data_IF_203967715573
#
_entry.id   IF_203967715573
#
_cell.length_a   1.000
_cell.length_b   1.000
_cell.length_c   1.000
_cell.angle_alpha   90.00
_cell.angle_beta   90.00
_cell.angle_gamma   90.00
#
_symmetry.space_group_name_H-M   'P 1'
#
loop_
_entity.id
_entity.type
_entity.pdbx_description
1 polymer ?
#
# COMPACT_ATOMS: atom_id res chain seq x y z
N UNK A 1 -25.02 8.61 -6.46
CA UNK A 1 -24.40 8.12 -7.54
C UNK A 1 -23.91 7.17 -7.31
N UNK A 2 -23.80 6.05 -8.44
CA UNK A 2 -22.96 5.08 -8.05
C UNK A 2 -21.55 5.38 -9.21
N UNK A 3 -20.72 4.69 -9.13
CA UNK A 3 -19.37 4.70 -9.99
C UNK A 3 -18.34 3.50 -9.55
N UNK A 4 -17.53 3.66 -10.09
CA UNK A 4 -16.17 2.61 -9.99
C UNK A 4 -15.05 3.12 -10.23
N UNK A 5 -14.02 2.29 -9.45
CA UNK A 5 -13.00 2.80 -9.15
C UNK A 5 -12.08 1.30 -8.87
N UNK A 6 -10.53 1.37 -9.35
CA UNK A 6 -9.65 0.15 -9.46
C UNK A 6 -8.70 0.49 -7.92
N UNK A 7 -8.73 -0.09 -6.68
CA UNK A 7 -8.17 0.12 -5.69
C UNK A 7 -6.93 -0.96 -4.98
N UNK A 8 -6.03 -1.00 -4.90
CA UNK A 8 -5.11 -1.92 -3.94
C UNK A 8 -5.92 -1.75 -2.14
N UNK A 9 -6.22 -2.83 -2.07
CA UNK A 9 -6.74 -3.19 -0.39
C UNK A 9 -5.81 -2.69 0.39
N UNK A 10 -5.55 -1.59 1.18
CA UNK A 10 -4.49 -1.22 2.16
C UNK A 10 -5.30 -2.09 3.43
N UNK A 11 -6.34 -2.11 4.00
CA UNK A 11 -6.74 -2.47 5.23
C UNK A 11 -8.45 -2.72 5.29
N UNK A 12 -8.30 -3.94 5.87
CA UNK A 12 -9.77 -4.61 5.97
C UNK A 12 -10.11 -5.21 7.34
N UNK A 13 -11.26 -4.30 7.85
CA UNK A 13 -11.48 -4.60 9.69
C UNK A 13 -12.89 -4.87 9.65
N UNK A 14 -13.13 -5.69 10.73
CA UNK A 14 -15.04 -6.09 11.21
C UNK A 14 -15.48 -4.81 11.49
N UNK A 15 -16.61 -4.59 10.99
CA UNK A 15 -17.74 -3.54 11.68
C UNK A 15 -19.09 -4.74 11.97
N UNK A 16 -18.61 -4.14 13.61
CA UNK A 16 -20.48 -5.70 13.97
C UNK A 16 -20.20 -6.91 13.33
N UNK A 17 -21.08 -7.45 13.43
CA UNK A 17 -21.48 -9.25 13.36
C UNK A 17 -21.05 -9.91 11.65
N UNK A 18 -21.19 -8.63 10.84
CA UNK A 18 -21.36 -9.17 9.51
C UNK A 18 -20.55 -8.14 8.30
N UNK A 19 -20.24 -7.07 8.95
CA UNK A 19 -20.29 -5.75 8.32
C UNK A 19 -18.46 -6.09 7.95
N UNK A 20 -17.68 -5.32 6.94
CA UNK A 20 -16.79 -4.66 6.73
C UNK A 20 -16.26 -3.10 6.64
N UNK A 21 -15.18 -2.76 7.14
CA UNK A 21 -14.47 -1.71 6.70
C UNK A 21 -13.16 -1.91 5.89
N UNK A 22 -12.84 -1.48 4.33
CA UNK A 22 -12.50 -1.55 3.66
C UNK A 22 -11.73 -0.33 3.26
N UNK A 23 -10.26 -0.02 3.41
CA UNK A 23 -9.42 0.80 2.96
C UNK A 23 -8.76 0.64 1.92
N UNK A 24 -8.55 1.32 0.69
CA UNK A 24 -7.81 1.38 -0.41
C UNK A 24 -6.89 2.68 -0.81
N UNK A 25 -5.97 2.17 -1.68
CA UNK A 25 -5.54 3.35 -2.32
C UNK A 25 -6.10 3.17 -4.01
N UNK A 26 -6.55 3.92 -4.85
CA UNK A 26 -6.88 4.37 -6.05
C UNK A 26 -5.72 4.69 -6.76
N UNK A 27 -6.23 5.17 -8.00
CA UNK A 27 -5.31 5.38 -9.16
C UNK A 27 -4.58 6.51 -9.29
N UNK A 28 -5.04 7.78 -8.18
CA UNK A 28 -4.48 9.01 -7.80
C UNK A 28 -3.81 8.97 -7.03
N UNK A 29 -3.51 7.93 -5.92
CA UNK A 29 -2.73 7.67 -5.09
C UNK A 29 -3.84 8.54 -3.59
N UNK A 30 -5.09 8.51 -3.81
CA UNK A 30 -5.85 8.79 -2.93
C UNK A 30 -6.54 7.70 -2.03
N UNK A 31 -6.68 7.81 -0.54
CA UNK A 31 -6.81 6.95 0.39
C UNK A 31 -8.53 6.69 -0.04
N UNK A 32 -9.19 5.90 0.05
CA UNK A 32 -10.57 5.54 -0.24
C UNK A 32 -11.17 4.80 1.25
N UNK A 33 -12.25 4.78 1.78
CA UNK A 33 -12.93 4.26 2.73
C UNK A 33 -14.21 3.67 2.18
N UNK A 34 -14.17 2.46 2.05
CA UNK A 34 -15.99 1.85 2.03
C UNK A 34 -16.19 0.83 3.15
N UNK A 35 -17.93 1.31 3.19
CA UNK A 35 -18.35 0.34 4.12
C UNK A 35 -19.22 -1.02 3.47
N UNK A 36 -18.69 -2.22 3.38
CA UNK A 36 -19.31 -3.37 2.96
C UNK A 36 -20.15 -4.32 3.76
N UNK A 37 -21.58 -3.80 3.43
CA UNK A 37 -22.60 -4.27 4.29
C UNK A 37 -22.50 -6.31 4.31
N UNK A 38 -22.82 -7.06 4.99
CA UNK A 38 -22.59 -8.14 5.17
C UNK A 38 -21.12 -8.67 4.68
N UNK A 39 -20.41 -7.88 4.31
CA UNK A 39 -19.25 -8.36 3.91
C UNK A 39 -18.41 -9.97 4.43
N UNK A 40 -18.53 -9.96 6.07
CA UNK A 40 -17.91 -11.38 5.94
C UNK A 40 -19.06 -12.60 5.85
N UNK A 41 -20.06 -12.15 5.19
CA UNK A 41 -20.97 -13.35 4.87
C UNK A 41 -21.05 -13.47 3.23
N UNK A 42 -21.29 -12.27 3.04
CA UNK A 42 -21.53 -12.22 1.34
C UNK A 42 -20.77 -13.01 0.30
N UNK A 43 -20.97 -14.00 0.03
CA UNK A 43 -20.44 -15.00 -1.12
C UNK A 43 -20.52 -14.53 -2.33
N UNK A 44 -21.46 -14.05 -2.38
CA UNK A 44 -21.65 -13.41 -3.89
C UNK A 44 -21.03 -12.03 -4.43
N UNK A 45 -20.45 -11.48 -3.53
CA UNK A 45 -20.24 -9.78 -3.31
C UNK A 45 -19.19 -9.66 -3.34
N UNK A 46 -18.97 -10.79 -2.10
CA UNK A 46 -17.64 -10.40 -1.89
C UNK A 46 -16.75 -12.07 -1.44
N UNK A 47 -16.94 -12.67 -1.77
CA UNK A 47 -16.56 -14.26 -2.04
C UNK A 47 -14.97 -14.82 -1.89
N UNK A 48 -14.34 -15.76 -1.39
CA UNK A 48 -12.83 -15.82 -1.49
C UNK A 48 -12.07 -15.04 -1.54
N UNK A 49 -12.32 -13.85 0.34
CA UNK A 49 -11.17 -13.55 0.57
C UNK A 49 -11.18 -12.00 -0.66
N UNK A 50 -11.72 -11.53 -1.73
CA UNK A 50 -11.92 -10.84 -2.04
C UNK A 50 -11.01 -9.42 -1.49
N UNK A 51 -11.74 -8.85 -0.50
CA UNK A 51 -11.56 -7.61 -0.07
C UNK A 51 -10.48 -8.20 1.13
N UNK A 52 -9.54 -8.60 1.23
CA UNK A 52 -8.25 -8.61 2.22
C UNK A 52 -7.10 -7.84 1.55
N UNK A 53 -6.63 -7.35 2.31
CA UNK A 53 -5.30 -6.42 2.44
C UNK A 53 -4.15 -7.63 1.36
N UNK A 54 -3.70 -7.01 0.18
CA UNK A 54 -2.95 -7.05 -0.97
C UNK A 54 -3.62 -7.00 -1.67
N UNK A 55 -5.07 -7.25 -2.15
CA UNK A 55 -5.34 -7.59 -3.40
C UNK A 55 -5.70 -6.60 -4.50
N UNK A 56 -5.78 -6.41 -5.46
CA UNK A 56 -5.71 -5.43 -6.27
C UNK A 56 -6.98 -5.44 -7.02
N UNK A 57 -8.36 -5.00 -6.71
CA UNK A 57 -9.51 -5.11 -7.17
C UNK A 57 -10.48 -4.02 -7.84
N UNK A 58 -11.36 -3.93 -8.50
CA UNK A 58 -12.26 -3.01 -8.98
C UNK A 58 -13.46 -2.75 -8.11
N UNK A 59 -13.68 -1.84 -7.61
CA UNK A 59 -14.84 -1.80 -6.83
C UNK A 59 -16.29 -0.64 -7.37
N UNK A 60 -17.35 -1.62 -7.37
CA UNK A 60 -18.81 -0.51 -7.36
C UNK A 60 -19.14 -0.15 -6.60
N UNK A 61 -19.25 1.05 -6.04
CA UNK A 61 -19.68 1.71 -4.85
C UNK A 61 -20.58 3.13 -4.96
N UNK A 62 -21.80 3.15 -3.95
CA UNK A 62 -22.41 4.08 -3.80
C UNK A 62 -21.31 5.89 -3.44
N UNK A 63 -21.35 6.72 -3.98
CA UNK A 63 -20.56 7.59 -3.16
C UNK A 63 -21.48 8.35 -1.94
N UNK A 64 -20.60 8.48 -1.00
CA UNK A 64 -21.30 9.25 0.06
C UNK A 64 -21.53 10.65 -0.37
N UNK A 65 -22.83 11.05 0.67
CA UNK A 65 -23.06 12.65 -0.05
C UNK A 65 -22.17 13.59 1.72
N UNK A 66 -21.55 12.85 2.64
CA UNK A 66 -20.69 13.32 3.44
C UNK A 66 -20.14 14.18 3.10
N UNK A 67 -20.04 15.59 3.44
CA UNK A 67 -18.69 16.76 3.14
C UNK A 67 -17.67 16.61 3.89
N UNK A 68 -16.98 15.52 4.34
CA UNK A 68 -16.05 15.42 4.93
C UNK A 68 -14.83 14.64 4.13
N UNK A 69 -13.29 15.27 4.59
CA UNK A 69 -11.69 14.49 3.63
C UNK A 69 -12.07 13.47 3.18
N UNK A 70 -12.60 12.33 3.93
CA UNK A 70 -12.80 11.09 3.69
C UNK A 70 -13.87 10.17 4.30
N UNK A 71 -14.84 10.94 3.26
CA UNK A 71 -15.97 10.37 3.02
C UNK A 71 -16.45 8.61 3.47
N UNK A 72 -17.51 8.13 3.85
CA UNK A 72 -17.45 6.52 4.01
C UNK A 72 -18.42 5.85 2.85
N UNK A 73 -18.04 5.74 1.68
CA UNK A 73 -18.50 4.80 0.42
C UNK A 73 -19.42 3.58 1.11
N UNK A 74 -20.38 3.35 0.39
CA UNK A 74 -20.76 2.13 0.75
C UNK A 74 -20.71 1.11 -0.44
N UNK A 75 -19.89 0.29 -0.58
CA UNK A 75 -19.34 -0.89 -1.56
C UNK A 75 -20.48 -1.48 -2.10
N UNK A 76 -21.36 -1.91 -3.27
CA UNK A 76 -22.23 -2.84 -3.44
C UNK A 76 -21.38 -3.84 -4.02
N UNK A 77 -20.41 -3.91 -4.88
CA UNK A 77 -19.59 -5.30 -5.22
C UNK A 77 -18.19 -5.07 -5.78
N UNK A 78 -17.35 -6.06 -5.40
CA UNK A 78 -15.77 -6.10 -6.01
C UNK A 78 -15.39 -7.10 -7.25
N UNK A 79 -14.63 -6.93 -7.72
CA UNK A 79 -14.16 -7.87 -8.49
C UNK A 79 -12.14 -7.84 -8.80
N UNK A 80 -12.05 -9.42 -8.45
CA UNK A 80 -10.89 -9.75 -8.53
C UNK A 80 -9.92 -9.00 -9.87
N UNK A 81 -8.56 -8.14 -9.89
CA UNK A 81 -7.35 -8.27 -10.52
C UNK A 81 -6.26 -8.30 -10.65
N UNK A 82 -6.36 -8.88 -9.57
CA UNK A 82 -4.80 -9.61 -8.87
C UNK A 82 -4.58 -9.78 -7.56
N UNK A 83 -4.41 -10.90 -6.94
CA UNK A 83 -3.80 -11.50 -5.44
C UNK A 83 -2.82 -11.84 -5.29
N UNK A 84 -1.42 -11.75 -5.97
CA UNK A 84 -0.40 -11.78 -5.82
C UNK A 84 -0.20 -12.85 -4.49
N UNK A 85 -0.56 -14.38 -5.05
CA UNK A 85 -0.79 -15.51 -4.20
C UNK A 85 0.90 -15.59 -3.48
N UNK A 86 2.03 -15.30 -3.95
CA UNK A 86 3.19 -15.73 -3.48
C UNK A 86 3.32 -15.12 -2.48
N UNK A 87 2.64 -13.66 -1.86
CA UNK A 87 2.74 -13.19 -0.60
C UNK A 87 2.58 -13.98 0.41
N UNK A 88 1.33 -15.17 0.26
CA UNK A 88 0.98 -15.81 1.03
C UNK A 88 1.75 -17.35 1.52
N UNK A 89 3.18 -17.55 0.49
CA UNK A 89 3.41 -18.71 0.46
C UNK A 89 4.62 -18.27 1.46
N UNK A 90 4.92 -17.43 1.77
CA UNK A 90 6.29 -17.34 3.49
C UNK A 90 5.62 -16.48 4.19
N UNK A 91 6.05 -16.66 5.53
CA UNK A 91 5.66 -15.38 6.38
C UNK A 91 6.23 -14.28 5.73
N UNK A 92 7.82 -14.33 5.47
CA UNK A 92 8.40 -12.96 5.57
C UNK A 92 8.00 -11.98 4.57
N UNK A 93 7.41 -12.93 2.98
CA UNK A 93 6.96 -11.98 2.12
C UNK A 93 5.62 -11.63 2.76
N UNK A 94 4.72 -12.03 3.15
CA UNK A 94 3.30 -11.36 4.09
C UNK A 94 3.95 -10.28 4.53
N UNK A 95 4.64 -10.52 5.85
CA UNK A 95 5.02 -9.49 6.71
C UNK A 95 5.69 -8.25 5.81
N UNK A 96 6.60 -8.27 4.60
CA UNK A 96 7.10 -7.19 4.28
C UNK A 96 5.93 -5.97 3.25
N UNK A 97 5.03 -7.38 2.56
CA UNK A 97 3.83 -6.76 2.23
C UNK A 97 3.22 -5.75 3.08
N UNK A 98 2.83 -6.57 4.44
CA UNK A 98 1.86 -5.86 5.31
C UNK A 98 2.34 -4.43 6.03
N UNK A 99 3.75 -4.75 6.13
CA UNK A 99 4.19 -3.40 6.43
C UNK A 99 4.68 -2.24 5.22
N UNK A 100 4.62 -2.39 3.85
CA UNK A 100 4.60 -1.08 2.83
C UNK A 100 2.78 -0.76 2.71
N UNK A 101 2.12 -1.84 3.07
CA UNK A 101 0.82 -1.44 3.10
C UNK A 101 0.56 -0.53 3.95
N UNK A 102 1.11 -0.72 5.45
CA UNK A 102 0.60 -0.06 6.91
C UNK A 102 1.35 1.38 6.72
N UNK A 103 2.80 1.57 5.96
CA UNK A 103 3.26 2.72 5.56
C UNK A 103 2.46 3.78 4.67
N UNK A 104 1.94 3.07 3.35
CA UNK A 104 0.82 3.77 2.89
C UNK A 104 -0.55 4.44 3.45
N UNK A 105 -0.77 3.17 3.80
CA UNK A 105 -1.85 3.78 4.91
C UNK A 105 -1.90 4.89 5.83
N UNK A 106 -0.47 5.03 6.60
CA UNK A 106 -0.51 6.15 7.27
C UNK A 106 0.08 7.38 6.55
N UNK A 107 0.48 6.83 5.57
CA UNK A 107 0.37 8.58 4.62
C UNK A 107 -0.58 9.16 4.15
N UNK A 108 -1.81 8.24 3.70
CA UNK A 108 -3.20 8.25 3.21
C UNK A 108 -3.72 9.23 4.57
N UNK A 109 -3.68 8.64 5.40
CA UNK A 109 -4.26 9.20 6.77
C UNK A 109 -3.59 11.16 7.46
N UNK A 110 -2.75 11.14 6.91
CA UNK A 110 -2.34 13.02 6.96
C UNK A 110 -2.56 13.46 6.06
N UNK A 111 -3.46 13.05 4.76
CA UNK A 111 -3.58 13.60 3.63
C UNK A 111 -2.30 13.97 3.28
N UNK A 112 -1.78 13.49 3.35
CA UNK A 112 0.20 13.17 2.36
C UNK A 112 0.03 13.07 1.20
N UNK A 113 -0.91 12.78 0.46
CA UNK A 113 -0.62 11.75 -0.50
C UNK A 113 -1.77 12.14 -1.77
N UNK A 114 -1.65 12.83 -2.96
CA UNK A 114 -2.06 12.61 -4.09
C UNK A 114 -1.14 12.28 -5.17
N UNK A 115 -0.93 11.29 -5.36
CA UNK A 115 0.00 11.00 -5.70
C UNK A 115 -0.23 9.76 -6.49
N UNK A 116 -0.39 9.94 -8.08
CA UNK A 116 -0.80 8.47 -9.25
C UNK A 116 0.49 7.33 -8.90
N UNK A 117 2.15 8.27 -8.35
CA UNK A 117 3.20 7.44 -8.47
C UNK A 117 2.93 6.88 -7.66
N UNK A 118 2.44 6.91 -6.40
CA UNK A 118 2.19 5.74 -5.22
C UNK A 118 1.33 4.11 -5.51
N UNK A 119 0.18 5.07 -6.09
CA UNK A 119 -0.15 3.15 -6.68
C UNK A 119 0.35 2.59 -7.25
N UNK A 120 0.75 3.01 -8.47
CA UNK A 120 2.38 2.22 -9.26
C UNK A 120 3.62 1.58 -8.22
N UNK A 121 3.94 2.54 -7.30
CA UNK A 121 4.78 2.39 -6.62
C UNK A 121 4.72 0.91 -5.54
N UNK A 122 3.63 0.98 -5.13
CA UNK A 122 2.71 0.27 -4.01
C UNK A 122 2.22 -1.22 -5.11
N UNK A 123 1.87 -1.26 -6.15
CA UNK A 123 1.39 -2.25 -7.06
C UNK A 123 2.83 -3.13 -7.36
N UNK A 124 3.92 -2.19 -7.56
CA UNK A 124 4.85 -2.57 -7.85
C UNK A 124 5.95 -3.29 -6.89
N UNK A 125 5.78 -3.28 -5.88
CA UNK A 125 6.66 -3.76 -4.55
C UNK A 125 5.65 -4.65 -4.30
N UNK A 126 4.52 -4.88 -4.16
CA UNK A 126 3.52 -5.87 -4.04
C UNK A 126 3.95 -7.23 -5.14
N UNK A 127 4.24 -6.76 -6.26
CA UNK A 127 5.22 -7.69 -7.40
C UNK A 127 5.99 -8.10 -6.88
N UNK A 128 6.92 -7.18 -6.91
CA UNK A 128 8.19 -7.43 -5.98
C UNK A 128 8.82 -8.55 -4.49
N UNK A 129 7.47 -8.05 -4.33
CA UNK A 129 7.67 -9.28 -2.59
C UNK A 129 7.21 -10.45 -2.89
N UNK A 130 6.74 -10.92 -4.40
CA UNK A 130 6.60 -12.26 -4.74
C UNK A 130 7.60 -13.11 -4.81
N UNK A 131 8.44 -12.40 -5.47
CA UNK A 131 9.81 -13.11 -5.75
C UNK A 131 11.51 -12.87 -5.57
N UNK A 132 11.36 -11.75 -4.57
CA UNK A 132 12.51 -11.16 -3.80
C UNK A 132 13.12 -11.82 -3.19
N UNK A 133 14.46 -12.18 -2.74
CA UNK A 133 15.26 -12.63 -1.95
C UNK A 133 15.58 -12.10 -0.96
N UNK A 134 15.74 -10.59 -0.97
CA UNK A 134 16.09 -9.65 0.31
C UNK A 134 14.87 -8.78 0.63
N UNK A 135 13.95 -9.25 1.48
CA UNK A 135 12.94 -8.56 1.72
C UNK A 135 12.48 -7.33 2.01
N UNK A 136 14.46 -7.16 2.90
CA UNK A 136 14.69 -5.85 3.53
C UNK A 136 15.13 -5.12 2.86
N UNK A 137 15.70 -5.10 2.07
CA UNK A 137 16.60 -4.44 0.74
C UNK A 137 15.00 -3.77 -0.15
N UNK A 138 14.42 -4.94 -0.20
CA UNK A 138 12.93 -4.39 -0.89
C UNK A 138 11.95 -3.04 0.07
N UNK A 139 12.05 -3.43 1.23
CA UNK A 139 11.29 -2.40 1.91
C UNK A 139 12.05 -0.90 2.06
N UNK A 140 13.25 -1.19 2.54
CA UNK A 140 14.27 0.34 2.61
C UNK A 140 14.19 0.63 0.70
N UNK A 141 13.94 -0.19 -0.29
CA UNK A 141 13.80 0.62 -1.49
C UNK A 141 12.59 1.51 -1.87
N UNK A 142 11.59 0.71 -1.45
CA UNK A 142 10.22 1.09 -1.65
C UNK A 142 10.37 2.57 -0.63
N UNK A 143 10.70 2.52 0.57
CA UNK A 143 10.84 3.44 1.40
C UNK A 143 11.05 4.82 1.10
N UNK A 144 12.79 5.12 0.65
CA UNK A 144 13.62 6.12 -0.21
C UNK A 144 12.61 6.24 -1.41
N UNK A 145 11.96 5.58 -2.16
CA UNK A 145 11.23 5.94 -3.08
C UNK A 145 10.06 6.65 -2.45
N UNK A 146 9.62 6.21 -2.22
CA UNK A 146 7.71 7.16 -1.18
C UNK A 146 8.53 8.87 -0.75
N UNK A 147 9.75 8.42 0.07
CA UNK A 147 10.28 9.84 0.40
C UNK A 147 10.56 10.71 -0.86
N UNK A 148 11.59 10.33 -1.62
CA UNK A 148 12.14 10.81 -3.23
C UNK A 148 10.56 11.18 -3.65
N UNK A 149 9.28 10.00 -3.79
CA UNK A 149 8.44 11.04 -4.27
C UNK A 149 7.74 12.01 -3.51
N UNK A 150 7.57 11.93 -2.90
CA UNK A 150 6.87 13.57 -1.70
C UNK A 150 7.81 14.75 -1.85
N UNK A 151 9.50 14.51 -2.13
CA UNK A 151 10.17 15.81 -2.23
C UNK A 151 10.90 16.34 -1.05
N UNK A 152 10.66 14.91 0.44
CA UNK A 152 11.13 15.22 1.65
C UNK A 152 12.00 14.14 1.84
N UNK A 153 12.93 13.63 0.66
CA UNK A 153 14.16 12.77 0.94
C UNK A 153 15.45 13.51 0.83
N UNK A 154 16.23 13.78 1.68
CA UNK A 154 17.26 14.73 1.75
C UNK A 154 18.82 14.11 0.57
N UNK A 155 19.34 14.96 -0.26
CA UNK A 155 20.10 15.14 -0.98
C UNK A 155 21.67 14.23 -0.42
N UNK A 156 21.68 13.16 -0.61
CA UNK A 156 22.89 12.55 -0.32
C UNK A 156 23.10 11.38 -1.69
N UNK A 157 24.11 11.56 -2.09
CA UNK A 157 25.04 10.82 -3.40
C UNK A 157 24.48 9.44 -3.29
N UNK A 158 24.21 8.92 -1.67
CA UNK A 158 24.06 7.19 -1.11
C UNK A 158 22.59 6.99 -1.52
N UNK A 159 21.67 7.96 -2.29
CA UNK A 159 20.72 7.41 -2.56
C UNK A 159 20.55 7.17 -3.66
N UNK A 160 21.02 7.56 -4.54
CA UNK A 160 21.02 8.07 -6.09
C UNK A 160 20.88 6.60 -6.97
N UNK A 161 21.69 5.60 -6.66
CA UNK A 161 21.32 4.21 -7.06
C UNK A 161 19.81 3.58 -6.70
N UNK A 162 19.46 4.13 -5.25
CA UNK A 162 17.74 4.14 -5.31
C UNK A 162 16.94 4.53 -5.99
N UNK A 163 17.44 5.64 -5.88
CA UNK A 163 16.35 6.90 -6.50
C UNK A 163 16.25 5.93 -8.33
N UNK A 164 17.27 6.21 -8.68
CA UNK A 164 17.32 6.06 -10.45
C UNK A 164 17.17 4.01 -10.79
N UNK A 165 17.43 3.15 -9.79
CA UNK A 165 16.97 1.94 -10.07
C UNK A 165 15.07 1.20 -10.01
N UNK A 166 14.97 0.79 -10.81
CA UNK A 166 13.53 0.26 -10.74
C UNK A 166 13.47 -0.61 -9.58
N UNK A 167 12.19 -0.93 -8.74
CA UNK A 167 12.17 -1.22 -7.48
C UNK A 167 12.13 -3.05 -8.00
N UNK A 168 11.52 -3.58 -8.88
CA UNK A 168 11.52 -4.85 -9.40
C UNK A 168 13.47 -4.69 -9.63
N UNK A 169 14.52 -3.94 -9.83
CA UNK A 169 15.52 -4.36 -9.79
C UNK A 169 16.50 -4.18 -8.45
N UNK A 170 15.64 -4.07 -7.14
CA UNK A 170 16.37 -3.54 -6.44
C UNK A 170 17.45 -4.45 -5.93
N UNK A 171 17.17 -5.84 -6.30
CA UNK A 171 18.57 -6.77 -5.54
C UNK A 171 19.78 -6.49 -6.58
N UNK A 172 20.16 -5.89 -7.74
CA UNK A 172 21.14 -5.44 -7.99
C UNK A 172 21.65 -4.24 -7.47
N UNK A 173 20.96 -3.09 -6.77
CA UNK A 173 21.63 -2.05 -5.71
C UNK A 173 22.86 -2.36 -5.29
N UNK A 174 24.25 -2.00 -5.27
CA UNK A 174 25.42 -2.39 -4.61
C UNK A 174 24.62 -1.83 -3.03
N UNK A 175 25.25 -2.33 -2.22
CA UNK A 175 24.69 -1.61 -0.80
C UNK A 175 25.74 -2.61 0.49
N UNK A 176 27.12 -2.21 0.02
CA UNK A 176 27.42 -3.00 1.62
C UNK A 176 26.69 -2.90 3.37
N UNK A 177 27.42 -3.52 3.86
CA UNK A 177 26.23 -4.06 4.68
C UNK A 177 26.67 -2.58 6.09
N UNK A 178 27.48 -2.04 6.11
CA UNK A 178 27.41 -0.83 6.62
C UNK A 178 26.71 0.19 6.30
N UNK A 179 26.71 0.13 4.69
CA UNK A 179 26.38 1.89 3.74
C UNK A 179 24.56 0.84 4.14
N UNK A 180 23.97 0.32 4.14
CA UNK A 180 22.86 -0.35 4.13
C UNK A 180 22.38 -0.32 5.49
N UNK A 181 23.00 -0.65 6.24
CA UNK A 181 22.49 0.10 8.12
C UNK A 181 22.26 1.66 8.12
N UNK A 182 23.40 2.19 7.56
CA UNK A 182 23.52 3.62 7.44
C UNK A 182 22.65 4.41 6.80
N UNK A 183 22.24 4.19 5.99
CA UNK A 183 20.89 4.32 4.58
C UNK A 183 19.80 4.28 5.45
N UNK A 184 19.10 2.85 5.98
CA UNK A 184 18.17 2.16 6.66
C UNK A 184 17.93 3.33 8.22
N UNK A 185 19.27 3.43 8.86
CA UNK A 185 18.58 4.55 10.03
C UNK A 185 17.69 5.83 9.79
N UNK A 186 18.91 6.40 8.44
CA UNK A 186 18.38 7.74 8.07
C UNK A 186 17.18 7.80 7.63
N UNK A 187 16.74 6.81 6.68
CA UNK A 187 15.89 6.85 5.88
C UNK A 187 14.42 6.63 6.90
N UNK A 188 14.41 5.62 8.06
CA UNK A 188 13.49 4.90 9.08
C UNK A 188 13.92 6.61 9.98
N UNK A 189 14.54 7.58 10.22
CA UNK A 189 14.71 8.87 11.53
C UNK A 189 13.93 9.84 9.97
N UNK A 190 13.91 9.74 8.78
CA UNK A 190 13.32 10.33 8.09
C UNK A 190 11.56 10.63 8.14
N UNK A 191 11.29 8.93 7.80
CA UNK A 191 9.63 8.36 8.37
C UNK A 191 8.78 8.81 9.01
N UNK A 192 10.03 8.54 10.64
CA UNK A 192 9.38 9.15 11.65
C UNK A 192 9.30 10.43 11.70
N UNK A 193 9.99 11.37 11.21
CA UNK A 193 9.85 13.06 11.31
C UNK A 193 8.47 13.07 10.41
N UNK A 194 8.70 12.47 9.14
CA UNK A 194 7.74 12.92 8.71
C UNK A 194 6.60 12.45 8.53
N UNK A 195 6.21 11.27 8.93
CA UNK A 195 4.63 10.79 9.56
C UNK A 195 3.93 10.84 10.71
N UNK A 196 4.77 11.54 11.73
CA UNK A 196 4.44 11.47 13.34
C UNK A 196 4.64 10.35 14.09
N UNK A 197 5.47 9.38 13.74
CA UNK A 197 5.95 7.82 14.39
C UNK A 197 5.18 6.50 14.36
N UNK A 198 6.27 5.75 13.69
CA UNK A 198 6.06 4.67 13.86
C UNK A 198 6.78 3.65 14.88
#
# INVERSE_FOLDING_TARGET
>A
MTAKEKIIVLKTFKHGEADLIVHGLNHDGARMSFFARGGLKSRKRFGGGLLEATHYIEVTYKVSRAEEAEPLHTLIEAQMLREFPKLRTHYDRLEAALYILKLVHKMGQHGVIDSPDLFNLLGNALAAAETSSDLEKLKLHFELKVLAGQGVLPHEEAYRPWILTSLARHEQIASPGEDRRRIQAQVHDHLRHYLGFL
#
